data_IF_857494672279
#
_entry.id   IF_857494672279
#
_cell.length_a   1.000
_cell.length_b   1.000
_cell.length_c   1.000
_cell.angle_alpha   90.00
_cell.angle_beta   90.00
_cell.angle_gamma   90.00
#
_symmetry.space_group_name_H-M   'P 1'
#
loop_
_entity.id
_entity.type
_entity.pdbx_description
1 polymer ?
#
# COMPACT_ATOMS: atom_id res chain seq x y z
N UNK A 1 15.17 7.47 16.60
CA UNK A 1 13.92 8.81 16.32
C UNK A 1 12.89 8.18 16.54
N UNK A 2 11.86 8.58 17.31
CA UNK A 2 10.70 8.22 17.91
C UNK A 2 9.70 9.34 17.91
N UNK A 3 8.92 9.52 17.47
CA UNK A 3 7.96 11.22 17.26
C UNK A 3 6.49 10.48 18.60
N UNK A 4 6.48 11.44 19.38
CA UNK A 4 5.45 10.95 19.92
C UNK A 4 4.07 11.86 19.63
N UNK A 5 3.34 11.45 20.09
CA UNK A 5 1.86 11.78 19.61
C UNK A 5 1.07 11.82 21.27
N UNK A 6 0.61 13.48 21.48
CA UNK A 6 0.14 14.00 22.82
C UNK A 6 -1.76 13.82 22.10
N UNK A 7 -2.46 13.40 22.70
CA UNK A 7 -4.08 13.42 22.99
C UNK A 7 -4.45 14.59 24.05
N UNK A 8 -5.08 15.17 24.07
CA UNK A 8 -5.95 15.81 24.51
C UNK A 8 -7.13 15.35 25.71
N UNK A 9 -7.66 15.66 26.66
CA UNK A 9 -9.15 15.00 27.19
C UNK A 9 -10.11 14.34 26.52
N UNK A 10 -10.14 14.65 25.66
CA UNK A 10 -11.17 14.25 24.64
C UNK A 10 -10.92 13.06 23.37
N UNK A 11 -9.32 12.87 23.31
CA UNK A 11 -9.40 11.56 22.94
C UNK A 11 -8.24 12.52 21.22
N UNK A 12 -8.70 13.52 21.13
CA UNK A 12 -8.25 14.18 20.07
C UNK A 12 -6.60 14.95 19.90
N UNK A 13 -5.88 14.66 18.97
CA UNK A 13 -4.27 15.08 19.00
C UNK A 13 -3.86 16.16 19.16
N UNK A 14 -3.59 16.25 20.22
CA UNK A 14 -3.10 18.04 21.33
C UNK A 14 -1.74 18.57 20.65
N UNK A 15 -0.89 17.82 20.63
CA UNK A 15 0.50 17.76 20.00
C UNK A 15 0.90 16.68 19.32
N UNK A 16 2.36 17.14 18.61
CA UNK A 16 3.00 16.38 18.11
C UNK A 16 4.34 16.35 18.15
N UNK A 17 5.24 15.70 18.49
CA UNK A 17 6.56 16.01 18.72
C UNK A 17 7.36 14.84 17.62
N UNK A 18 7.80 15.64 16.43
CA UNK A 18 8.55 15.17 15.93
C UNK A 18 9.98 16.16 15.59
N UNK A 19 11.44 15.90 16.35
CA UNK A 19 12.45 16.70 16.08
C UNK A 19 12.72 17.44 17.54
N UNK A 20 12.04 17.70 18.69
CA UNK A 20 11.94 18.22 20.09
C UNK A 20 10.94 19.40 20.77
N UNK A 21 10.57 19.80 19.34
CA UNK A 21 9.80 20.87 19.48
C UNK A 21 8.39 20.18 19.67
N UNK A 22 7.30 20.31 20.26
CA UNK A 22 5.97 19.55 19.97
C UNK A 22 5.07 20.94 19.01
N UNK A 23 4.78 19.85 18.09
CA UNK A 23 4.19 21.14 17.06
C UNK A 23 2.33 21.13 17.64
N UNK A 24 1.63 22.03 18.32
CA UNK A 24 0.32 22.37 18.58
C UNK A 24 -0.51 22.09 17.32
N UNK A 25 -2.18 21.74 17.85
CA UNK A 25 -3.38 21.99 17.25
C UNK A 25 -2.69 23.39 16.86
N UNK A 26 -3.57 24.37 15.94
CA UNK A 26 -3.81 25.80 15.21
C UNK A 26 -5.32 25.86 15.78
N UNK A 27 -5.94 27.06 15.88
CA UNK A 27 -6.40 27.63 16.28
C UNK A 27 -7.30 27.24 15.46
N UNK A 28 -7.75 26.63 14.50
CA UNK A 28 -8.85 25.68 13.69
C UNK A 28 -8.86 24.51 14.03
N UNK A 29 -8.28 24.04 14.48
CA UNK A 29 -7.97 22.51 15.44
C UNK A 29 -7.58 21.54 14.69
N UNK A 30 -6.71 22.19 13.56
CA UNK A 30 -5.76 20.91 13.16
C UNK A 30 -4.02 21.18 13.45
N UNK A 31 -3.60 19.82 13.83
CA UNK A 31 -2.39 19.50 14.09
C UNK A 31 -1.14 19.18 12.80
N UNK A 32 -0.17 20.36 12.40
CA UNK A 32 0.78 19.89 11.72
C UNK A 32 1.69 18.79 12.33
N UNK A 33 2.52 18.45 11.58
CA UNK A 33 3.68 17.83 11.80
C UNK A 33 4.46 18.12 10.65
N UNK A 34 5.44 19.63 10.66
CA UNK A 34 5.91 20.47 9.85
C UNK A 34 7.65 19.69 9.75
N UNK A 35 8.23 18.31 8.80
CA UNK A 35 9.64 18.40 8.85
C UNK A 35 10.05 19.24 7.84
N UNK A 36 11.00 19.91 8.20
CA UNK A 36 11.87 21.26 7.05
C UNK A 36 13.20 20.62 7.07
N UNK A 37 13.49 19.92 5.79
CA UNK A 37 14.93 19.59 5.64
C UNK A 37 15.54 20.59 4.28
N UNK A 38 16.89 20.56 4.34
CA UNK A 38 17.51 21.34 3.06
C UNK A 38 17.35 20.77 1.92
N UNK A 39 17.20 20.68 0.96
CA UNK A 39 18.23 20.07 -0.50
C UNK A 39 19.34 20.16 -0.46
N UNK A 40 20.10 18.53 -1.09
CA UNK A 40 21.93 19.01 -0.79
C UNK A 40 22.00 19.85 -2.57
N UNK A 41 21.04 20.63 -2.52
CA UNK A 41 21.55 21.69 -3.35
C UNK A 41 22.72 22.69 -3.23
N UNK A 42 23.40 23.44 -3.97
CA UNK A 42 24.60 24.67 -3.71
C UNK A 42 23.67 25.60 -3.26
N UNK A 43 22.19 25.92 -3.49
CA UNK A 43 20.95 26.95 -2.83
C UNK A 43 20.51 26.35 -1.37
N UNK A 44 20.80 25.72 -0.85
CA UNK A 44 20.17 24.52 0.73
C UNK A 44 19.02 24.90 0.43
N UNK A 45 18.07 24.86 -0.80
CA UNK A 45 16.43 24.98 -0.63
C UNK A 45 15.89 24.59 0.35
N UNK A 46 15.00 24.76 1.47
CA UNK A 46 14.24 24.26 2.13
C UNK A 46 12.63 23.73 1.78
N UNK A 47 12.84 22.20 2.14
CA UNK A 47 11.98 21.30 1.26
C UNK A 47 10.84 20.85 2.75
N UNK A 48 9.96 20.97 2.88
CA UNK A 48 8.73 21.21 3.83
C UNK A 48 7.81 19.90 3.56
N UNK A 49 8.15 19.02 4.81
CA UNK A 49 6.72 17.98 4.08
C UNK A 49 5.62 18.60 5.42
N UNK A 50 4.50 18.47 5.04
CA UNK A 50 3.40 19.09 6.07
C UNK A 50 2.57 17.74 6.28
N UNK A 51 2.46 17.08 7.25
CA UNK A 51 1.72 16.24 7.93
C UNK A 51 0.22 16.62 8.48
N UNK A 52 -0.70 16.47 8.04
CA UNK A 52 -2.07 17.51 8.52
C UNK A 52 -3.16 16.03 8.93
N UNK A 53 -3.50 16.44 9.91
CA UNK A 53 -4.05 15.96 11.02
C UNK A 53 -5.36 16.81 11.43
N UNK A 54 -6.58 16.43 10.65
CA UNK A 54 -7.74 17.05 10.31
C UNK A 54 -8.44 17.12 11.69
N UNK A 55 -9.04 18.44 12.27
CA UNK A 55 -10.47 18.63 13.38
C UNK A 55 -11.19 17.20 12.59
N UNK A 56 -11.67 16.50 13.58
CA UNK A 56 -13.52 15.63 13.34
C UNK A 56 -14.06 15.78 12.64
N UNK A 57 -14.33 15.19 11.65
CA UNK A 57 -15.00 15.26 10.52
C UNK A 57 -14.43 16.49 9.37
N UNK A 58 -13.29 16.79 9.49
CA UNK A 58 -12.79 17.85 8.40
C UNK A 58 -12.28 17.25 7.46
N UNK A 59 -12.71 17.00 5.96
CA UNK A 59 -11.34 16.32 4.88
C UNK A 59 -10.24 17.03 4.87
N UNK A 60 -9.03 16.24 4.62
CA UNK A 60 -7.73 17.31 3.95
C UNK A 60 -8.07 17.66 3.11
N UNK A 61 -7.86 19.18 2.42
CA UNK A 61 -7.43 19.32 1.49
C UNK A 61 -6.08 19.21 0.89
N UNK A 62 -6.47 18.43 -0.04
CA UNK A 62 -5.29 17.96 -1.20
C UNK A 62 -4.78 19.49 -1.75
N UNK A 63 -3.42 19.96 -0.34
CA UNK A 63 -2.68 21.10 -1.31
C UNK A 63 -1.19 20.41 -1.80
N UNK A 64 -1.54 20.47 -3.22
CA UNK A 64 -0.35 20.85 -4.39
C UNK A 64 0.19 22.19 -3.97
N UNK A 65 1.26 22.30 -3.11
CA UNK A 65 1.87 23.64 -3.23
C UNK A 65 3.26 22.85 -4.24
N UNK A 66 3.68 23.03 -5.43
CA UNK A 66 5.41 23.17 -5.78
C UNK A 66 5.80 22.25 -5.95
N UNK A 67 4.99 20.93 -6.65
CA UNK A 67 5.26 19.44 -7.22
C UNK A 67 5.90 18.85 -6.35
N UNK A 68 5.31 18.86 -4.68
CA UNK A 68 5.97 17.90 -3.70
C UNK A 68 4.79 17.06 -3.82
N UNK A 69 4.98 15.26 -4.54
CA UNK A 69 3.94 14.53 -4.14
C UNK A 69 3.59 14.28 -2.42
N UNK A 70 2.09 14.60 -1.99
CA UNK A 70 1.89 14.22 -0.24
C UNK A 70 1.55 12.97 -0.77
N UNK A 71 1.71 11.60 -0.01
CA UNK A 71 0.86 10.91 0.58
C UNK A 71 0.37 11.18 1.41
N UNK A 72 -0.77 11.43 1.34
CA UNK A 72 -2.54 11.78 2.02
C UNK A 72 -2.77 10.44 3.12
N UNK A 73 -2.08 10.05 4.40
CA UNK A 73 -2.66 9.03 4.88
C UNK A 73 -3.99 9.53 5.19
N UNK A 74 -5.09 8.89 4.57
CA UNK A 74 -6.57 9.61 4.92
C UNK A 74 -7.17 8.77 6.62
N UNK A 75 -6.31 9.72 7.54
CA UNK A 75 -7.05 9.32 9.02
C UNK A 75 -7.93 10.52 9.56
N UNK A 76 -9.02 9.79 9.77
CA UNK A 76 -10.31 10.71 10.69
C UNK A 76 -10.00 10.15 11.61
N UNK A 77 -10.36 11.83 13.03
CA UNK A 77 -10.23 11.93 13.82
C UNK A 77 -12.04 11.46 14.50
N UNK A 78 -12.33 11.24 15.82
CA UNK A 78 -13.28 11.29 15.81
C UNK A 78 -13.32 11.85 17.98
N UNK A 79 -14.69 12.35 18.64
CA UNK A 79 -14.32 12.37 19.98
C UNK A 79 -15.01 10.86 20.27
N UNK A 80 -14.88 9.91 20.19
CA UNK A 80 -15.03 8.42 20.20
C UNK A 80 -14.35 7.56 20.38
N UNK A 81 -13.91 6.47 21.20
CA UNK A 81 -13.15 5.57 21.25
C UNK A 81 -12.38 5.08 19.52
N UNK A 82 -11.33 5.06 19.68
CA UNK A 82 -10.08 4.98 18.65
C UNK A 82 -10.64 3.63 18.15
N UNK A 83 -11.61 3.45 16.96
CA UNK A 83 -11.65 2.57 15.93
C UNK A 83 -10.86 2.29 14.70
N UNK A 84 -10.14 1.17 14.43
CA UNK A 84 -9.55 0.89 13.47
C UNK A 84 -10.40 0.41 12.06
N UNK A 85 -10.71 1.59 11.45
CA UNK A 85 -11.67 1.17 10.80
C UNK A 85 -11.80 0.63 9.33
N UNK A 86 -10.85 0.29 8.84
CA UNK A 86 -10.14 -0.19 7.93
C UNK A 86 -8.39 -0.81 7.29
N UNK A 87 -8.29 -2.08 8.13
CA UNK A 87 -7.24 -2.86 7.87
C UNK A 87 -6.90 -3.44 6.32
N UNK A 88 -7.10 -2.90 5.32
CA UNK A 88 -6.84 -4.02 4.04
C UNK A 88 -5.22 -4.47 4.26
N UNK A 89 -4.87 -6.03 4.70
CA UNK A 89 -3.86 -6.32 4.42
C UNK A 89 -3.83 -7.25 3.36
N UNK A 90 -2.66 -7.24 2.21
CA UNK A 90 -3.15 -7.65 1.12
C UNK A 90 -2.06 -9.16 1.34
N UNK A 91 -1.48 -9.10 2.54
CA UNK A 91 -0.26 -10.39 3.02
C UNK A 91 -1.30 -11.71 3.44
N UNK A 92 -0.90 -13.22 3.02
CA UNK A 92 -1.29 -13.91 3.10
C UNK A 92 -0.38 -14.84 3.91
N UNK A 93 -0.57 -15.59 5.10
CA UNK A 93 0.55 -16.28 5.92
C UNK A 93 1.31 -16.88 4.54
N UNK A 94 2.26 -17.99 4.85
CA UNK A 94 2.93 -19.27 3.84
C UNK A 94 2.10 -19.75 3.89
N UNK A 95 2.07 -20.68 2.47
CA UNK A 95 1.09 -21.91 2.69
C UNK A 95 1.72 -22.52 1.61
N UNK A 96 1.66 -24.12 1.70
CA UNK A 96 2.31 -25.38 0.93
C UNK A 96 0.91 -25.48 -0.09
N UNK A 97 1.64 -26.08 -1.54
CA UNK A 97 0.81 -26.54 -2.29
C UNK A 97 0.03 -27.76 -1.55
N UNK A 98 -1.70 -27.54 -1.79
CA UNK A 98 -2.21 -28.36 -1.92
C UNK A 98 -3.19 -29.14 -2.52
N UNK A 99 -3.30 -28.69 -3.79
CA UNK A 99 -3.43 -28.73 -5.00
C UNK A 99 -3.70 -28.23 -6.29
N UNK A 100 -3.50 -29.12 -7.88
CA UNK A 100 -3.20 -28.73 -9.18
C UNK A 100 -4.50 -28.77 -9.58
N UNK A 101 -4.53 -28.16 -10.68
CA UNK A 101 -6.05 -28.03 -11.14
C UNK A 101 -5.71 -27.16 -12.78
N UNK A 102 -6.09 -27.82 -13.60
CA UNK A 102 -5.79 -27.32 -15.09
C UNK A 102 -7.26 -26.63 -15.70
N UNK A 103 -7.16 -25.34 -15.99
CA UNK A 103 -8.73 -24.45 -16.43
C UNK A 103 -8.47 -24.75 -18.13
N UNK A 104 -9.91 -24.41 -18.27
CA UNK A 104 -9.97 -24.75 -19.79
C UNK A 104 -9.15 -23.81 -20.95
N UNK A 105 -8.75 -22.97 -20.22
CA UNK A 105 -7.79 -21.60 -20.69
C UNK A 105 -6.35 -22.88 -21.56
N UNK A 106 -6.09 -23.74 -20.73
CA UNK A 106 -4.80 -24.28 -20.37
C UNK A 106 -4.30 -24.10 -19.13
N UNK A 107 -4.62 -23.29 -18.16
CA UNK A 107 -3.70 -22.40 -17.01
C UNK A 107 -3.43 -23.70 -16.18
N UNK A 108 -2.20 -23.76 -16.02
CA UNK A 108 -2.25 -24.87 -14.29
C UNK A 108 -2.60 -23.85 -13.10
N UNK A 109 -3.27 -24.35 -12.69
CA UNK A 109 -3.51 -23.53 -11.02
C UNK A 109 -3.38 -23.99 -9.84
N UNK A 110 -2.30 -23.43 -9.13
CA UNK A 110 -2.10 -24.38 -7.87
C UNK A 110 -2.96 -23.59 -6.50
N UNK A 111 -4.12 -24.89 -5.46
CA UNK A 111 -4.75 -24.04 -4.42
C UNK A 111 -3.70 -24.18 -3.33
N UNK A 112 -3.61 -23.71 -2.59
CA UNK A 112 -2.44 -23.35 -1.15
C UNK A 112 -3.14 -23.31 -0.11
N UNK A 113 -2.76 -23.84 1.03
CA UNK A 113 -3.35 -24.36 1.97
C UNK A 113 -3.86 -23.28 3.00
N UNK A 114 -2.97 -21.87 2.48
CA UNK A 114 -3.92 -20.85 2.82
C UNK A 114 -4.78 -20.25 2.29
N UNK A 115 -5.40 -21.17 1.37
CA UNK A 115 -6.69 -20.36 0.37
C UNK A 115 -6.40 -19.46 -0.81
N UNK A 116 -5.03 -19.52 -0.78
CA UNK A 116 -4.86 -18.44 -2.03
C UNK A 116 -4.82 -19.52 -3.48
N UNK A 117 -5.38 -18.99 -4.91
CA UNK A 117 -5.45 -19.47 -5.89
C UNK A 117 -4.55 -18.89 -6.33
N UNK A 118 -3.23 -19.47 -7.57
CA UNK A 118 -2.05 -18.74 -8.36
C UNK A 118 -1.72 -20.07 -9.74
N UNK A 119 -1.79 -19.12 -10.39
CA UNK A 119 -1.50 -19.81 -12.02
C UNK A 119 0.07 -19.91 -11.49
N UNK A 120 0.04 -20.81 -12.15
CA UNK A 120 1.33 -21.58 -12.00
C UNK A 120 2.23 -22.08 -13.51
N UNK A 121 1.94 -22.29 -14.13
CA UNK A 121 2.06 -22.55 -15.52
C UNK A 121 0.74 -22.54 -16.44
N UNK A 122 1.19 -22.70 -17.70
CA UNK A 122 0.47 -22.68 -19.30
C UNK A 122 0.75 -23.44 -20.32
N UNK A 123 -0.06 -24.68 -20.51
CA UNK A 123 -0.17 -25.61 -21.84
C UNK A 123 0.21 -24.48 -22.45
N UNK A 124 1.22 -24.70 -23.54
CA UNK A 124 1.50 -23.99 -24.89
C UNK A 124 0.88 -25.64 -25.87
N UNK A 125 -0.22 -25.41 -26.91
CA UNK A 125 0.05 -26.23 -27.59
C UNK A 125 0.60 -25.95 -29.10
N UNK A 126 1.01 -26.27 -30.27
CA UNK A 126 1.27 -26.42 -31.35
C UNK A 126 0.69 -26.56 -32.55
N UNK A 127 -0.21 -25.48 -33.25
CA UNK A 127 -0.16 -26.05 -34.86
C UNK A 127 0.43 -26.15 -35.73
N UNK A 128 0.31 -27.33 -36.87
CA UNK A 128 1.19 -27.28 -37.86
C UNK A 128 -0.06 -27.13 -39.45
N UNK A 129 0.54 -26.44 -39.78
CA UNK A 129 -0.55 -26.75 -41.30
C UNK A 129 -0.35 -27.26 -42.25
N UNK A 130 0.57 -28.55 -42.01
CA UNK A 130 0.42 -30.10 -42.76
C UNK A 130 1.01 -30.53 -41.78
N UNK A 131 -0.44 -31.71 -40.47
CA UNK A 131 0.26 -32.07 -39.23
C UNK A 131 0.38 -34.06 -40.57
N UNK A 132 0.05 -34.08 -41.62
CA UNK A 132 0.50 -35.47 -42.02
C UNK A 132 2.01 -35.02 -42.52
N UNK A 133 2.82 -34.33 -42.58
CA UNK A 133 4.34 -34.02 -42.56
C UNK A 133 5.45 -34.25 -41.70
N UNK A 134 4.66 -34.62 -40.83
CA UNK A 134 5.25 -35.30 -39.33
C UNK A 134 5.98 -36.40 -39.41
N UNK A 135 6.86 -36.22 -39.06
CA UNK A 135 7.63 -37.49 -39.16
C UNK A 135 7.76 -38.41 -37.47
N UNK A 136 6.86 -39.53 -37.11
CA UNK A 136 6.78 -40.08 -35.75
C UNK A 136 8.29 -40.31 -35.38
N UNK A 137 8.73 -40.10 -34.73
CA UNK A 137 10.23 -40.64 -34.17
C UNK A 137 9.64 -41.69 -32.89
N UNK A 138 8.45 -42.43 -32.36
CA UNK A 138 8.06 -43.17 -32.00
C UNK A 138 7.75 -42.87 -30.34
N UNK A 139 7.22 -43.27 -29.65
CA UNK A 139 6.18 -43.40 -27.99
C UNK A 139 5.52 -42.09 -28.33
N UNK A 140 4.36 -42.34 -29.28
CA UNK A 140 3.75 -41.19 -29.58
C UNK A 140 4.29 -39.37 -30.15
N UNK A 141 5.42 -39.89 -29.80
CA UNK A 141 5.91 -38.60 -30.28
C UNK A 141 5.93 -38.23 -31.92
N UNK A 142 5.38 -37.06 -32.61
CA UNK A 142 5.30 -36.77 -33.91
C UNK A 142 6.10 -35.69 -34.02
#
# INVERSE_FOLDING_TARGET
MVGLINFDGNGNVASVNYGGTPVKRDNNGVSHARYTTSLDDKAKTPVTLDIVMPKPGEKVRSNHINGVTQQVLDLTQYNAPAATIEETQDGYKSGDLNNLAVDRAGKIVGSFTNGVQKVLAGLSIANFNNPSGLASIGGKCL
#
